data_IF_063972067893
#
_entry.id   IF_063972067893
#
_cell.length_a   1.000
_cell.length_b   1.000
_cell.length_c   1.000
_cell.angle_alpha   90.00
_cell.angle_beta   90.00
_cell.angle_gamma   90.00
#
_symmetry.space_group_name_H-M   'P 1'
#
loop_
_entity.id
_entity.type
_entity.pdbx_description
1 polymer ?
#
# COMPACT_ATOMS: atom_id res chain seq x y z
N UNK A 1 9.57 11.31 -2.56
CA UNK A 1 8.44 10.79 -3.69
C UNK A 1 7.57 11.76 -4.36
N UNK A 2 6.97 12.54 -5.23
CA UNK A 2 6.19 13.13 -5.64
C UNK A 2 4.43 12.51 -6.12
N UNK A 3 3.39 13.55 -5.91
CA UNK A 3 2.40 13.24 -6.17
C UNK A 3 1.91 14.12 -7.19
N UNK A 4 1.04 14.22 -8.67
CA UNK A 4 0.21 14.58 -9.56
C UNK A 4 -1.04 14.45 -9.62
N UNK A 5 -2.00 15.55 -9.51
CA UNK A 5 -3.58 15.54 -10.21
C UNK A 5 -3.44 15.12 -11.83
N UNK A 6 -4.31 14.20 -11.34
CA UNK A 6 -4.81 12.98 -12.54
C UNK A 6 -5.32 14.02 -13.61
N UNK A 7 -5.71 15.44 -12.81
CA UNK A 7 -6.48 16.68 -14.08
C UNK A 7 -5.32 17.64 -14.07
N UNK A 8 -3.81 17.79 -13.36
CA UNK A 8 -3.09 18.38 -14.32
C UNK A 8 -2.98 19.68 -13.37
N UNK A 9 -4.04 20.33 -12.52
CA UNK A 9 -4.13 22.01 -11.88
C UNK A 9 -3.83 21.80 -10.48
N UNK A 10 -3.96 20.97 -9.69
CA UNK A 10 -3.14 21.10 -8.83
C UNK A 10 -2.34 20.98 -8.58
N UNK A 11 -1.69 21.20 -7.13
CA UNK A 11 -0.02 21.71 -7.11
C UNK A 11 0.40 19.94 -6.52
N UNK A 12 1.40 19.62 -6.88
CA UNK A 12 1.77 18.48 -6.58
C UNK A 12 2.25 18.55 -4.85
N UNK A 13 2.14 17.13 -4.00
CA UNK A 13 2.43 17.05 -3.24
C UNK A 13 3.42 15.60 -2.61
N UNK A 14 3.79 15.50 -1.71
CA UNK A 14 4.39 14.49 -1.50
C UNK A 14 3.51 13.27 -0.53
N UNK A 15 3.89 12.77 -0.26
CA UNK A 15 2.95 11.56 0.38
C UNK A 15 2.19 11.77 1.63
N UNK A 16 2.94 12.80 2.55
CA UNK A 16 1.90 12.84 3.58
C UNK A 16 1.19 13.92 3.47
N UNK A 17 1.08 14.97 2.04
CA UNK A 17 0.62 15.55 1.84
C UNK A 17 -0.49 15.49 0.81
N UNK A 18 -0.68 14.46 0.31
CA UNK A 18 -1.71 13.93 -0.25
C UNK A 18 -2.43 12.61 0.13
N UNK A 19 -2.02 12.44 1.57
CA UNK A 19 -2.58 10.92 2.50
C UNK A 19 -3.71 12.06 3.14
N UNK A 20 -3.03 13.18 3.56
CA UNK A 20 -4.22 14.08 4.41
C UNK A 20 -5.24 14.99 3.43
N UNK A 21 -4.77 15.84 2.14
CA UNK A 21 -5.72 16.11 1.23
C UNK A 21 -6.92 15.20 0.88
N UNK A 22 -6.63 13.88 0.67
CA UNK A 22 -7.40 12.81 -0.11
C UNK A 22 -7.68 12.97 -1.39
N UNK A 23 -8.30 14.48 -1.76
CA UNK A 23 -9.08 14.29 -3.19
C UNK A 23 -8.26 15.54 -3.86
N UNK A 24 -7.50 15.78 -4.84
CA UNK A 24 -7.00 17.02 -5.43
C UNK A 24 -7.98 18.12 -5.46
N UNK A 25 -7.20 19.54 -5.25
CA UNK A 25 -8.42 20.58 -5.13
C UNK A 25 -8.93 20.97 -6.23
N UNK A 26 -8.16 20.74 -7.47
CA UNK A 26 -9.32 20.45 -8.71
C UNK A 26 -10.08 19.53 -9.45
N UNK A 27 -10.60 18.84 -7.93
CA UNK A 27 -11.33 17.19 -8.23
C UNK A 27 -10.75 16.33 -9.07
N UNK A 28 -9.55 15.86 -8.84
CA UNK A 28 -8.21 14.81 -9.71
C UNK A 28 -8.13 14.03 -8.29
N UNK A 29 -7.82 13.17 -8.59
CA UNK A 29 -6.63 12.17 -7.76
C UNK A 29 -5.40 12.30 -7.53
N UNK A 30 -5.01 12.19 -6.66
CA UNK A 30 -3.18 12.21 -6.70
C UNK A 30 -2.90 10.93 -7.22
N UNK A 31 -1.75 11.12 -8.07
CA UNK A 31 -1.25 9.53 -8.32
C UNK A 31 0.49 9.98 -8.42
N UNK A 32 1.45 8.74 -8.61
CA UNK A 32 2.94 9.42 -8.58
C UNK A 32 3.51 9.96 -9.81
N UNK A 33 4.13 10.64 -10.01
CA UNK A 33 4.19 11.87 -10.89
C UNK A 33 5.40 10.44 -11.87
N UNK A 34 6.48 9.63 -10.97
CA UNK A 34 7.06 8.50 -11.85
C UNK A 34 6.70 7.40 -10.73
N UNK A 35 6.38 6.37 -11.50
CA UNK A 35 5.85 4.65 -10.94
C UNK A 35 7.20 4.27 -10.65
N UNK A 36 7.26 3.60 -9.29
CA UNK A 36 8.97 2.93 -9.19
C UNK A 36 8.67 1.19 -9.52
N UNK A 37 10.15 1.28 -10.20
CA UNK A 37 10.16 0.05 -10.56
C UNK A 37 11.08 -0.96 -10.10
N UNK A 38 10.45 -2.42 -9.43
CA UNK A 38 11.36 -3.62 -9.35
C UNK A 38 12.18 -4.10 -10.49
N UNK A 39 12.98 -4.48 -10.39
CA UNK A 39 13.97 -5.45 -11.11
C UNK A 39 13.33 -6.76 -10.93
N UNK A 40 13.63 -7.82 -11.59
CA UNK A 40 13.50 -9.23 -11.54
C UNK A 40 14.03 -9.58 -10.49
N UNK A 41 15.04 -9.31 -10.04
CA UNK A 41 16.08 -9.56 -9.21
C UNK A 41 15.47 -9.21 -7.39
N UNK A 42 15.14 -7.63 -7.68
CA UNK A 42 14.41 -7.18 -6.51
C UNK A 42 12.88 -8.09 -5.94
N UNK A 43 12.32 -8.63 -7.06
CA UNK A 43 11.05 -9.56 -6.98
C UNK A 43 11.35 -11.11 -6.50
N UNK A 44 12.65 -11.12 -6.89
CA UNK A 44 12.69 -12.10 -6.32
C UNK A 44 13.50 -12.48 -4.91
N UNK A 45 13.92 -11.58 -4.45
CA UNK A 45 14.82 -11.18 -2.92
C UNK A 45 13.38 -11.06 -2.40
N UNK A 46 12.03 -11.07 -2.66
CA UNK A 46 11.18 -10.40 -1.91
C UNK A 46 10.15 -11.92 -1.28
N UNK A 47 10.89 -13.24 -1.70
CA UNK A 47 10.45 -14.62 -1.90
C UNK A 47 10.66 -15.10 -0.70
N UNK A 48 9.44 -15.22 0.35
CA UNK A 48 9.28 -15.49 1.50
C UNK A 48 9.23 -14.90 2.51
N UNK A 49 9.21 -13.52 2.32
CA UNK A 49 9.04 -12.54 3.37
C UNK A 49 7.38 -12.40 3.99
N UNK A 50 7.20 -12.23 5.09
CA UNK A 50 5.92 -12.02 6.23
C UNK A 50 5.45 -10.91 4.86
N UNK A 51 3.85 -10.89 4.51
CA UNK A 51 3.22 -9.87 4.22
C UNK A 51 3.20 -8.35 4.23
N UNK A 52 3.67 -8.54 5.74
CA UNK A 52 3.61 -6.82 6.49
C UNK A 52 5.02 -6.31 6.05
N UNK A 53 5.92 -7.20 6.17
CA UNK A 53 7.63 -6.87 5.29
C UNK A 53 7.53 -6.50 4.19
N UNK A 54 6.93 -7.43 3.32
CA UNK A 54 6.46 -7.19 1.49
C UNK A 54 5.56 -5.68 1.42
N UNK A 55 4.66 -5.61 2.29
CA UNK A 55 4.19 -4.75 2.09
C UNK A 55 4.93 -3.80 2.48
N UNK A 56 5.82 -3.35 3.07
CA UNK A 56 6.45 -2.32 3.66
C UNK A 56 8.11 -1.99 2.83
N UNK A 57 8.12 -3.27 2.48
CA UNK A 57 9.23 -3.05 1.22
C UNK A 57 8.94 -2.11 -0.21
N UNK A 58 7.15 -2.66 -0.05
CA UNK A 58 6.57 -2.07 -1.80
C UNK A 58 6.62 -1.13 -1.49
N UNK A 59 6.21 -0.30 -0.67
CA UNK A 59 5.49 0.77 -0.32
C UNK A 59 6.69 2.07 -0.30
N UNK A 60 7.50 1.37 0.48
CA UNK A 60 8.91 2.36 1.26
C UNK A 60 9.01 3.32 -0.04
N UNK A 61 9.52 3.16 -1.35
CA UNK A 61 9.61 4.26 -2.80
C UNK A 61 8.35 4.88 -2.36
N UNK A 62 7.01 4.62 -2.85
CA UNK A 62 6.20 5.13 -2.84
C UNK A 62 5.70 6.30 -1.60
N UNK A 63 6.46 5.87 -0.34
CA UNK A 63 6.14 6.62 0.75
C UNK A 63 7.63 7.83 1.01
N UNK A 64 8.72 7.46 -0.17
CA UNK A 64 9.69 8.13 0.10
C UNK A 64 10.40 8.98 1.69
N UNK A 65 10.55 9.84 2.23
CA UNK A 65 11.01 10.56 2.84
C UNK A 65 10.09 10.86 3.67
N UNK A 66 8.82 10.67 3.43
CA UNK A 66 7.32 11.85 4.62
C UNK A 66 7.14 10.38 5.71
N UNK A 67 7.95 9.28 6.03
CA UNK A 67 8.02 8.14 6.95
C UNK A 67 9.17 7.45 6.99
N UNK A 68 9.77 7.33 8.26
CA UNK A 68 11.09 6.36 8.25
C UNK A 68 10.54 5.31 8.12
N UNK A 69 11.82 4.63 7.03
CA UNK A 69 11.22 3.16 6.80
C UNK A 69 11.28 1.79 8.38
N UNK A 70 11.45 2.01 9.11
CA UNK A 70 11.74 0.96 10.64
C UNK A 70 10.08 1.31 10.70
N UNK A 71 9.78 3.01 11.00
CA UNK A 71 8.18 3.09 11.19
C UNK A 71 7.27 2.71 10.11
N UNK A 72 7.75 2.91 8.98
CA UNK A 72 6.61 1.96 8.05
C UNK A 72 6.53 0.75 8.12
N UNK A 73 7.44 0.04 8.24
CA UNK A 73 7.53 -1.51 9.19
C UNK A 73 6.56 -1.80 10.17
N UNK A 74 6.87 -1.19 11.06
CA UNK A 74 6.14 -1.01 12.31
C UNK A 74 4.47 -1.10 12.02
N UNK A 75 4.50 -0.48 11.37
CA UNK A 75 2.84 0.55 10.80
C UNK A 75 1.83 -0.59 10.17
N UNK A 76 2.82 -1.08 9.02
CA UNK A 76 2.36 -2.29 7.88
C UNK A 76 1.81 -3.77 8.96
N UNK A 77 2.95 -3.97 9.66
CA UNK A 77 3.11 -4.89 10.84
C UNK A 77 2.00 -4.50 11.97
N UNK A 78 1.53 -3.49 12.12
CA UNK A 78 0.56 -3.67 13.17
C UNK A 78 -1.07 -3.76 12.61
N UNK A 79 -0.86 -3.23 11.09
CA UNK A 79 -2.17 -2.93 10.36
C UNK A 79 -2.83 -4.69 10.01
N UNK A 80 -1.71 -5.06 9.47
CA UNK A 80 -1.69 -6.56 9.10
C UNK A 80 -1.38 -7.91 9.67
N UNK A 81 -1.02 -7.73 11.17
CA UNK A 81 -0.94 -8.38 12.01
C UNK A 81 -2.66 -8.79 12.79
N UNK A 82 -3.58 -7.93 12.46
CA UNK A 82 -5.14 -8.08 12.77
C UNK A 82 -5.79 -9.12 11.58
N UNK A 83 -5.27 -9.38 10.26
CA UNK A 83 -6.13 -10.39 9.96
C UNK A 83 -5.58 -11.87 9.92
N UNK A 84 -6.71 -12.18 9.71
CA UNK A 84 -7.04 -13.93 10.04
C UNK A 84 -5.91 -15.14 9.04
N UNK A 85 -5.80 -14.42 8.16
CA UNK A 85 -5.02 -15.12 7.33
C UNK A 85 -3.32 -14.59 6.82
N UNK A 86 -2.55 -15.50 7.54
CA UNK A 86 -0.97 -15.15 7.44
C UNK A 86 -0.30 -14.31 6.18
N UNK A 87 -1.25 -15.10 5.14
CA UNK A 87 -0.85 -14.10 3.67
C UNK A 87 -1.30 -13.21 3.23
N UNK A 88 -2.97 -12.73 4.52
CA UNK A 88 -3.49 -11.56 4.36
C UNK A 88 -4.36 -11.51 3.13
N UNK A 89 -3.95 -11.31 1.81
CA UNK A 89 -4.83 -11.52 0.74
C UNK A 89 -4.32 -13.04 -0.29
N UNK A 90 -4.61 -14.35 0.71
CA UNK A 90 -4.07 -15.48 -0.30
C UNK A 90 -4.96 -15.60 -1.46
N UNK A 91 -3.95 -16.35 -2.61
CA UNK A 91 -3.97 -16.70 -4.03
C UNK A 91 -4.90 -17.93 -3.49
N UNK A 92 -5.98 -18.94 -4.08
CA UNK A 92 -6.71 -19.83 -3.84
C UNK A 92 -7.02 -20.26 -5.58
N UNK A 93 -6.74 -20.91 -5.65
CA UNK A 93 -6.40 -21.72 -7.51
C UNK A 93 -8.36 -22.26 -7.64
N UNK A 94 -8.75 -22.23 -9.03
CA UNK A 94 -10.03 -22.42 -8.80
C UNK A 94 -10.08 -23.42 -10.13
N UNK A 95 -8.73 -23.47 -10.91
CA UNK A 95 -8.57 -24.15 -12.45
C UNK A 95 -7.33 -24.02 -12.59
N UNK A 96 -7.06 -24.46 -13.87
CA UNK A 96 -4.81 -24.33 -14.52
C UNK A 96 -4.61 -23.41 -14.27
N UNK A 97 -5.71 -22.11 -15.20
CA UNK A 97 -5.35 -20.96 -15.28
C UNK A 97 -5.95 -19.72 -14.38
N UNK A 98 -7.16 -20.08 -13.83
CA UNK A 98 -7.87 -18.92 -12.73
C UNK A 98 -7.29 -19.12 -11.30
N UNK A 99 -6.89 -17.74 -11.09
CA UNK A 99 -7.27 -17.50 -9.53
C UNK A 99 -7.87 -16.79 -8.71
N UNK A 100 -8.25 -16.74 -7.60
CA UNK A 100 -8.90 -15.96 -6.96
C UNK A 100 -8.30 -15.31 -5.79
N UNK A 101 -8.19 -13.91 -5.86
CA UNK A 101 -6.74 -13.53 -4.93
C UNK A 101 -8.40 -12.83 -3.99
N UNK A 102 -8.02 -13.67 -2.38
CA UNK A 102 -9.17 -13.17 -1.21
C UNK A 102 -8.93 -11.94 -0.38
N UNK A 103 -9.45 -11.33 -0.71
CA UNK A 103 -9.77 -9.87 0.25
C UNK A 103 -10.39 -9.13 1.50
N UNK A 104 -11.10 -10.51 2.42
CA UNK A 104 -12.10 -10.82 3.16
C UNK A 104 -11.86 -11.41 4.47
N UNK A 105 -10.28 -11.56 4.66
CA UNK A 105 -9.38 -12.32 6.12
C UNK A 105 -8.98 -10.99 6.84
N UNK A 106 -9.41 -9.90 6.76
CA UNK A 106 -9.34 -8.14 7.86
C UNK A 106 -10.34 -8.72 8.78
N UNK A 107 -10.49 -7.65 9.35
CA UNK A 107 -10.92 -7.70 10.69
C UNK A 107 -12.74 -7.42 10.52
N UNK A 108 -13.31 -6.61 9.67
CA UNK A 108 -14.42 -6.26 9.04
C UNK A 108 -15.15 -6.97 7.98
N UNK A 109 -13.78 -8.12 7.82
CA UNK A 109 -14.27 -9.19 6.14
C UNK A 109 -14.45 -8.09 4.84
N UNK A 110 -14.52 -6.59 5.07
CA UNK A 110 -14.71 -5.88 3.61
C UNK A 110 -12.81 -6.05 3.17
N UNK A 111 -13.06 -6.12 1.76
CA UNK A 111 -11.72 -5.58 0.81
C UNK A 111 -10.90 -4.68 1.14
N UNK A 112 -11.72 -3.53 2.06
CA UNK A 112 -11.22 -2.28 2.03
C UNK A 112 -10.00 -2.32 3.57
N UNK A 113 -10.36 -3.44 4.35
CA UNK A 113 -9.49 -3.50 5.12
C UNK A 113 -8.03 -3.69 5.08
N UNK A 114 -8.03 -4.06 4.14
CA UNK A 114 -6.26 -3.84 3.13
C UNK A 114 -5.77 -3.27 3.26
N UNK A 115 -6.28 -1.40 2.96
CA UNK A 115 -6.52 -0.28 2.69
C UNK A 115 -6.45 0.71 3.98
N UNK A 116 -7.67 0.19 4.31
CA UNK A 116 -8.31 0.78 5.62
C UNK A 116 -7.54 0.50 7.07
N UNK A 117 -7.04 -0.55 7.85
CA UNK A 117 -5.91 -0.78 8.54
C UNK A 117 -5.27 0.23 8.69
N UNK A 118 -4.26 -0.02 7.32
CA UNK A 118 -3.00 1.04 7.69
C UNK A 118 -3.12 2.11 7.34
N UNK A 119 -4.49 2.77 6.80
CA UNK A 119 -4.30 4.25 6.35
C UNK A 119 -4.88 4.85 7.93
N UNK A 120 -5.65 4.24 8.36
CA UNK A 120 -6.08 4.54 10.10
C UNK A 120 -5.02 4.83 10.90
N UNK A 121 -3.09 4.23 10.87
CA UNK A 121 -2.47 4.18 11.25
C UNK A 121 -1.34 5.16 10.94
N UNK A 122 -1.53 5.77 9.90
CA UNK A 122 -1.23 6.94 9.12
C UNK A 122 -1.31 8.08 9.47
N UNK A 123 -2.65 8.21 9.44
CA UNK A 123 -3.32 9.36 9.82
C UNK A 123 -3.07 9.68 11.59
N UNK A 124 -2.41 8.89 12.37
CA UNK A 124 -1.62 8.81 13.21
C UNK A 124 -0.34 9.26 13.63
N UNK A 125 0.45 9.55 12.70
CA UNK A 125 1.51 9.67 12.47
C UNK A 125 1.57 11.62 12.02
#
# INVERSE_FOLDING_TARGET
>A
MKYVSTRGSAPALDFAGVTLAGLASDGGLYVPEEWPQFTAGEIAGMRGLPYADLAARIMQPFVGDSLDPHRLLELTRQAYGRFAHAAVTPLTQLDEQQWLLELFHGPTLAFKDVALQLLGLLFEE
#
